data_IF_880235320587
#
_entry.id   IF_880235320587
#
_cell.length_a   1.000
_cell.length_b   1.000
_cell.length_c   1.000
_cell.angle_alpha   90.00
_cell.angle_beta   90.00
_cell.angle_gamma   90.00
#
_symmetry.space_group_name_H-M   'P 1'
#
loop_
_entity.id
_entity.type
_entity.pdbx_description
1 polymer ?
#
# COMPACT_ATOMS: atom_id res chain seq x y z
N UNK A 1 -15.13 13.58 -12.42
CA UNK A 1 -15.01 13.29 -11.16
C UNK A 1 -16.65 11.78 -10.95
N UNK A 2 -16.18 10.74 -10.93
CA UNK A 2 -16.83 9.44 -10.71
C UNK A 2 -17.22 9.24 -9.07
N UNK A 3 -18.57 10.15 -8.54
CA UNK A 3 -18.30 9.68 -7.14
C UNK A 3 -18.57 8.35 -6.97
N UNK A 4 -18.30 7.41 -5.79
CA UNK A 4 -18.57 5.95 -5.67
C UNK A 4 -19.49 6.06 -5.22
N UNK A 5 -20.66 5.39 -5.47
CA UNK A 5 -22.23 5.56 -5.35
C UNK A 5 -22.26 5.67 -3.60
N UNK A 6 -22.92 6.20 -2.91
CA UNK A 6 -23.23 6.48 -1.24
C UNK A 6 -24.03 4.90 -1.13
N UNK A 7 -23.95 4.04 -1.75
CA UNK A 7 -24.07 2.74 -0.73
C UNK A 7 -22.77 2.48 0.34
N UNK A 8 -23.34 2.87 1.49
CA UNK A 8 -22.42 3.35 2.62
C UNK A 8 -21.24 2.43 2.51
N UNK A 9 -20.37 2.92 2.53
CA UNK A 9 -18.60 2.08 2.92
C UNK A 9 -18.68 1.15 3.77
N UNK A 10 -19.31 1.02 4.70
CA UNK A 10 -19.91 0.04 5.49
C UNK A 10 -19.81 -0.95 5.46
N UNK A 11 -20.38 -1.30 4.29
CA UNK A 11 -20.62 -2.95 3.42
C UNK A 11 -20.05 -4.03 2.87
N UNK A 12 -18.91 -2.76 2.04
CA UNK A 12 -17.79 -3.46 1.36
C UNK A 12 -16.49 -4.46 2.13
N UNK A 13 -16.55 -3.93 3.41
CA UNK A 13 -15.84 -4.45 4.08
C UNK A 13 -15.98 -6.00 4.68
N UNK A 14 -17.59 -6.39 4.10
CA UNK A 14 -17.69 -7.80 3.93
C UNK A 14 -17.48 -8.69 3.11
N UNK A 15 -17.44 -7.91 2.20
CA UNK A 15 -17.21 -8.42 1.26
C UNK A 15 -15.90 -9.55 0.63
N UNK A 16 -14.86 -8.73 1.31
CA UNK A 16 -13.63 -9.17 1.44
C UNK A 16 -13.43 -10.55 2.45
N UNK A 17 -14.62 -10.53 3.41
CA UNK A 17 -14.72 -11.64 4.28
C UNK A 17 -15.15 -12.48 4.00
N UNK A 18 -16.02 -12.64 2.85
CA UNK A 18 -16.80 -13.62 2.40
C UNK A 18 -15.66 -14.90 1.74
N UNK A 19 -14.29 -13.85 1.02
CA UNK A 19 -13.67 -14.25 -0.22
C UNK A 19 -12.24 -14.47 0.38
N UNK A 20 -11.91 -14.57 1.81
CA UNK A 20 -10.60 -14.17 2.24
C UNK A 20 -9.47 -15.38 1.67
N UNK A 21 -10.22 -16.76 1.60
CA UNK A 21 -9.32 -17.35 0.83
C UNK A 21 -8.74 -17.21 -0.32
N UNK A 22 -9.89 -16.48 -1.32
CA UNK A 22 -9.43 -16.45 -2.27
C UNK A 22 -8.87 -15.19 -2.63
N UNK A 23 -8.60 -14.04 -1.51
CA UNK A 23 -8.01 -12.70 -1.29
C UNK A 23 -6.99 -13.14 -1.26
N UNK A 24 -6.44 -13.95 -0.07
CA UNK A 24 -4.75 -14.60 0.42
C UNK A 24 -4.21 -14.72 -0.72
N UNK A 25 -4.87 -15.85 -1.56
CA UNK A 25 -3.86 -16.44 -2.72
C UNK A 25 -3.77 -15.87 -3.60
N UNK A 26 -4.53 -14.27 -3.87
CA UNK A 26 -4.34 -13.91 -5.31
C UNK A 26 -3.48 -12.73 -5.42
N UNK A 27 -4.15 -11.68 -3.84
CA UNK A 27 -3.39 -10.27 -4.00
C UNK A 27 -1.81 -10.04 -3.46
N UNK A 28 -1.15 -9.76 -4.04
CA UNK A 28 0.19 -9.41 -4.14
C UNK A 28 0.83 -9.07 -2.93
N UNK A 29 1.92 -9.29 -1.93
CA UNK A 29 2.33 -9.33 -1.21
C UNK A 29 3.19 -7.24 -1.57
N UNK A 30 3.09 -6.10 -0.14
CA UNK A 30 3.62 -4.87 -0.48
C UNK A 30 5.20 -5.30 -1.21
N UNK A 31 5.45 -4.52 -1.90
CA UNK A 31 7.16 -4.43 -2.37
C UNK A 31 7.75 -3.98 -0.93
N UNK A 32 9.12 -4.95 -0.63
CA UNK A 32 9.89 -4.94 0.76
C UNK A 32 10.32 -3.20 0.64
N UNK A 33 10.42 -2.93 -0.43
CA UNK A 33 11.43 -1.28 -0.83
C UNK A 33 10.59 -0.39 -0.16
N UNK A 34 9.27 -0.68 0.14
CA UNK A 34 8.21 0.32 0.52
C UNK A 34 8.41 0.11 1.43
N UNK A 35 7.75 -0.87 2.33
CA UNK A 35 7.94 -1.27 4.04
C UNK A 35 9.83 -1.12 4.37
N UNK A 36 10.33 -1.33 3.93
CA UNK A 36 11.66 -0.33 4.41
C UNK A 36 11.75 0.90 4.35
N UNK A 37 11.46 1.19 2.96
CA UNK A 37 11.64 3.27 3.34
C UNK A 37 10.18 3.45 4.44
N UNK A 38 9.65 2.66 5.25
CA UNK A 38 8.43 3.18 6.34
C UNK A 38 9.08 2.96 7.30
N UNK A 39 9.88 2.04 7.54
CA UNK A 39 10.79 2.02 8.55
C UNK A 39 11.45 2.75 9.04
N UNK A 40 12.38 3.03 7.92
CA UNK A 40 13.89 4.43 7.77
C UNK A 40 13.09 5.31 8.20
N UNK A 41 11.80 6.26 7.53
CA UNK A 41 11.68 7.27 7.66
C UNK A 41 10.48 6.71 8.99
N UNK A 42 10.22 6.53 9.60
CA UNK A 42 9.73 6.45 11.08
C UNK A 42 11.12 5.72 12.04
N UNK A 43 11.68 5.70 11.74
CA UNK A 43 12.74 5.03 12.67
C UNK A 43 12.85 4.36 13.35
N UNK A 44 12.02 2.69 13.19
CA UNK A 44 11.58 2.19 13.31
C UNK A 44 12.51 0.81 13.01
N UNK A 45 12.90 -0.25 14.17
CA UNK A 45 13.09 -1.59 13.73
C UNK A 45 12.98 -2.33 15.38
N UNK A 46 13.15 -3.42 15.11
CA UNK A 46 13.40 -4.79 16.44
C UNK A 46 12.93 -4.47 17.63
N UNK A 47 11.72 -4.34 18.02
CA UNK A 47 11.08 -4.26 19.39
C UNK A 47 10.14 -3.06 19.28
N UNK A 48 10.39 -2.04 18.06
CA UNK A 48 9.39 -1.10 18.38
C UNK A 48 7.26 -1.93 17.91
N UNK A 49 7.05 -0.76 18.66
CA UNK A 49 5.68 -1.24 18.52
C UNK A 49 4.58 -0.71 17.43
N UNK A 50 4.09 -1.17 17.03
CA UNK A 50 3.63 -0.71 15.64
C UNK A 50 1.98 -1.00 15.80
N UNK A 51 1.02 -0.23 14.81
CA UNK A 51 -0.38 -0.59 14.88
C UNK A 51 -0.65 -0.39 13.10
N UNK A 52 -1.12 -1.90 12.77
CA UNK A 52 -1.86 -1.98 11.80
C UNK A 52 -2.94 -1.95 11.59
N UNK A 53 -3.71 -1.61 10.96
CA UNK A 53 -5.71 -0.77 10.47
C UNK A 53 -5.60 -1.43 9.11
N UNK A 54 -6.58 -2.35 9.39
CA UNK A 54 -7.09 -3.35 7.85
C UNK A 54 -6.45 -4.51 7.72
N UNK A 55 -5.38 -5.00 8.58
CA UNK A 55 -4.60 -6.01 8.12
C UNK A 55 -4.65 -6.97 6.95
N UNK A 56 -6.15 -7.51 7.02
CA UNK A 56 -6.68 -8.25 6.12
C UNK A 56 -6.14 -9.71 6.27
N UNK A 57 -5.48 -10.60 5.21
CA UNK A 57 -4.88 -12.08 5.69
C UNK A 57 -3.71 -11.95 6.34
N UNK A 58 -2.87 -10.69 6.18
CA UNK A 58 -1.85 -10.68 7.16
C UNK A 58 -0.25 -10.43 6.06
N UNK A 59 -0.59 -9.74 4.67
CA UNK A 59 0.23 -9.67 3.87
C UNK A 59 1.33 -8.73 4.46
N UNK A 60 0.74 -7.19 5.06
CA UNK A 60 1.64 -6.52 5.10
C UNK A 60 2.30 -6.71 6.86
N UNK A 61 1.08 -7.68 7.51
CA UNK A 61 1.75 -7.68 8.95
C UNK A 61 3.02 -8.78 8.89
N UNK A 62 3.15 -9.87 8.14
CA UNK A 62 4.31 -10.92 7.68
C UNK A 62 5.55 -9.74 7.64
N UNK A 63 5.28 -9.10 6.55
CA UNK A 63 6.18 -8.23 6.19
C UNK A 63 6.74 -7.32 7.74
N UNK A 64 6.02 -6.71 8.34
CA UNK A 64 6.52 -6.33 9.38
C UNK A 64 6.82 -6.88 10.58
N UNK A 65 6.82 -7.91 11.26
CA UNK A 65 6.77 -8.82 11.84
C UNK A 65 8.80 -9.42 11.12
N UNK A 66 8.27 -9.39 10.15
CA UNK A 66 9.92 -10.15 9.89
C UNK A 66 11.15 -8.93 9.53
N UNK A 67 10.78 -7.99 10.36
CA UNK A 67 11.68 -6.54 10.63
C UNK A 67 11.81 -6.48 11.77
N UNK A 68 10.91 -7.57 12.56
CA UNK A 68 11.22 -7.96 13.92
C UNK A 68 10.24 -6.46 14.86
N UNK A 69 9.54 -6.08 14.27
CA UNK A 69 8.29 -4.78 14.57
C UNK A 69 7.44 -5.91 15.26
N UNK A 70 7.16 -5.49 16.57
CA UNK A 70 5.58 -6.31 17.63
C UNK A 70 4.61 -5.55 16.77
N UNK A 71 3.83 -5.79 16.52
CA UNK A 71 2.89 -5.36 15.84
C UNK A 71 1.09 -5.90 16.27
N UNK A 72 0.47 -4.71 16.40
CA UNK A 72 -1.05 -4.84 16.78
C UNK A 72 -1.57 -4.90 15.49
N UNK A 73 -2.33 -5.86 15.16
CA UNK A 73 -3.17 -5.93 14.09
C UNK A 73 -4.57 -5.65 14.12
N UNK A 74 -5.45 -4.70 13.36
CA UNK A 74 -6.88 -4.24 13.51
C UNK A 74 -7.40 -5.10 12.24
N UNK A 75 -8.24 -5.78 12.05
CA UNK A 75 -9.34 -6.26 11.04
C UNK A 75 -10.71 -6.35 11.57
N UNK A 76 -11.44 -5.68 10.75
CA UNK A 76 -12.80 -6.32 11.03
C UNK A 76 -13.67 -7.47 10.59
N UNK A 77 -13.07 -8.16 9.65
CA UNK A 77 -13.26 -9.51 8.73
C UNK A 77 -13.32 -10.44 9.98
N UNK A 78 -14.51 -11.31 9.94
CA UNK A 78 -13.82 -12.19 10.98
C UNK A 78 -12.94 -13.75 10.78
N UNK A 79 -13.32 -13.95 9.20
CA UNK A 79 -12.78 -14.50 8.35
C UNK A 79 -11.42 -14.27 8.06
N UNK A 80 -11.44 -13.03 7.99
CA UNK A 80 -9.72 -12.49 7.31
C UNK A 80 -8.65 -12.53 8.37
N UNK A 81 -9.14 -12.62 9.70
CA UNK A 81 -8.36 -12.19 10.82
C UNK A 81 -8.13 -13.68 11.54
N UNK A 82 -8.68 -14.72 11.36
CA UNK A 82 -8.48 -15.75 11.46
C UNK A 82 -7.92 -16.63 10.12
N UNK A 83 -7.47 -16.33 8.78
CA UNK A 83 -6.63 -16.60 8.57
C UNK A 83 -5.02 -15.80 8.54
N UNK A 84 -5.60 -14.84 8.86
CA UNK A 84 -4.12 -13.78 9.34
C UNK A 84 -3.09 -14.52 10.32
N UNK A 85 -4.47 -15.16 11.44
CA UNK A 85 -3.71 -15.92 12.76
C UNK A 85 -3.02 -17.14 12.03
N UNK A 86 -3.91 -18.11 10.79
CA UNK A 86 -2.99 -19.29 10.30
C UNK A 86 -1.73 -18.88 9.13
N UNK A 87 -1.84 -17.86 9.00
CA UNK A 87 -0.70 -17.54 8.00
C UNK A 87 0.17 -16.89 8.69
N UNK A 88 0.22 -16.50 10.29
CA UNK A 88 0.96 -15.88 11.10
C UNK A 88 1.32 -16.70 12.32
N UNK A 89 0.67 -18.06 11.94
CA UNK A 89 1.15 -19.06 13.29
C UNK A 89 2.47 -19.53 14.09
N UNK A 90 2.59 -18.99 15.07
CA UNK A 90 4.06 -19.45 15.67
C UNK A 90 4.53 -17.72 16.05
N UNK A 91 4.28 -16.90 15.12
CA UNK A 91 4.81 -15.42 14.82
C UNK A 91 4.43 -14.51 16.48
N UNK A 92 5.07 -14.73 17.49
CA UNK A 92 5.08 -13.83 19.23
C UNK A 92 4.71 -12.78 18.94
N UNK A 93 5.44 -11.84 17.92
CA UNK A 93 5.79 -10.42 17.58
C UNK A 93 4.12 -9.76 16.99
N UNK A 94 3.16 -10.58 17.20
CA UNK A 94 1.69 -10.07 16.67
C UNK A 94 0.82 -10.49 17.51
N UNK A 95 0.13 -9.01 17.99
CA UNK A 95 -1.57 -9.43 18.14
C UNK A 95 -2.34 -9.07 17.65
N UNK A 96 -3.25 -9.89 17.33
CA UNK A 96 -4.92 -9.61 16.55
C UNK A 96 -5.72 -9.12 17.38
N UNK A 97 -6.55 -8.13 16.77
CA UNK A 97 -7.51 -7.63 17.28
C UNK A 97 -8.90 -7.42 16.14
N UNK A 98 -9.90 -8.99 16.25
CA UNK A 98 -10.89 -8.51 15.68
C UNK A 98 -11.82 -7.47 16.05
N UNK A 99 -11.69 -6.22 15.20
CA UNK A 99 -12.43 -5.13 15.40
C UNK A 99 -12.08 -3.60 14.56
N UNK A 100 -13.15 -3.17 14.39
CA UNK A 100 -13.45 -1.63 13.32
C UNK A 100 -12.44 -0.86 14.13
N UNK A 101 -11.65 0.06 13.33
CA UNK A 101 -10.70 1.08 13.63
C UNK A 101 -11.51 1.76 14.83
N UNK A 102 -12.66 2.08 14.39
CA UNK A 102 -13.23 3.35 15.14
C UNK A 102 -13.70 2.71 16.15
N UNK A 103 -14.06 1.33 16.60
CA UNK A 103 -14.55 1.26 17.62
C UNK A 103 -13.15 0.20 18.66
N UNK A 104 -12.14 0.19 18.01
CA UNK A 104 -10.92 -0.52 19.08
C UNK A 104 -10.57 0.49 19.70
N UNK A 105 -10.24 -0.26 20.88
CA UNK A 105 -9.51 0.59 22.57
C UNK A 105 -8.00 0.36 22.12
N UNK A 106 -7.46 0.97 21.58
CA UNK A 106 -6.05 1.80 21.23
C UNK A 106 -5.43 2.30 22.18
N UNK A 107 -4.02 2.12 23.03
CA UNK A 107 -3.07 2.86 23.84
C UNK A 107 -2.77 4.58 23.41
N UNK A 108 -2.92 5.12 24.50
CA UNK A 108 -2.94 7.13 23.27
C UNK A 108 -1.14 6.72 23.25
N UNK A 109 -0.40 7.73 22.49
CA UNK A 109 0.89 7.62 22.43
C UNK A 109 1.61 6.48 22.46
N UNK A 110 1.35 5.40 22.00
CA UNK A 110 1.97 4.10 22.42
C UNK A 110 2.84 3.62 21.09
N UNK A 111 2.28 4.17 19.40
CA UNK A 111 2.86 3.19 18.42
C UNK A 111 3.72 4.75 18.33
N UNK A 112 5.13 4.05 17.48
CA UNK A 112 6.14 4.37 16.92
C UNK A 112 5.78 4.63 15.16
N UNK A 113 5.02 3.81 15.05
CA UNK A 113 4.52 4.01 12.94
C UNK A 113 2.86 3.59 13.41
N UNK A 114 1.93 3.81 12.56
CA UNK A 114 0.71 3.18 12.19
C UNK A 114 1.15 3.05 10.64
N UNK A 115 0.53 1.80 10.40
CA UNK A 115 0.77 1.12 8.99
C UNK A 115 -1.01 0.86 8.41
N UNK A 116 -1.28 1.51 7.17
CA UNK A 116 -2.19 1.13 6.59
C UNK A 116 -2.30 0.66 4.68
N UNK A 117 -2.58 -0.71 4.62
CA UNK A 117 -2.31 -1.14 3.57
C UNK A 117 -3.52 -1.39 2.69
N UNK A 118 -4.22 -0.28 1.85
CA UNK A 118 -4.95 -0.72 1.01
C UNK A 118 -6.85 -0.98 2.22
N UNK A 119 -6.56 -0.25 3.18
CA UNK A 119 -7.42 -0.38 4.26
C UNK A 119 -8.33 0.73 4.34
N UNK A 120 -7.47 2.30 4.90
CA UNK A 120 -7.62 3.27 5.76
C UNK A 120 -9.49 4.03 4.98
N UNK A 121 -9.32 3.70 3.70
CA UNK A 121 -10.27 4.19 2.77
C UNK A 121 -11.62 3.81 3.27
N UNK A 122 -11.79 3.03 3.92
CA UNK A 122 -12.96 1.85 4.68
C UNK A 122 -13.16 2.73 6.18
N UNK A 123 -12.17 3.36 6.82
CA UNK A 123 -12.72 3.80 7.99
C UNK A 123 -13.26 5.36 7.87
N UNK A 124 -13.98 6.03 8.73
CA UNK A 124 -14.74 6.96 9.29
C UNK A 124 -13.90 7.81 8.85
N UNK A 125 -13.71 9.42 7.68
CA UNK A 125 -12.65 9.96 8.13
C UNK A 125 -12.78 11.06 9.00
N UNK A 126 -14.27 11.26 9.71
CA UNK A 126 -13.94 11.87 10.70
C UNK A 126 -13.36 11.39 12.29
N UNK A 127 -12.90 10.07 12.09
CA UNK A 127 -12.33 9.16 13.20
C UNK A 127 -11.08 9.10 12.75
N UNK A 128 -10.74 8.64 11.65
CA UNK A 128 -9.45 8.02 11.61
C UNK A 128 -8.40 8.46 11.73
N UNK A 129 -7.88 10.22 11.24
CA UNK A 129 -6.70 11.20 11.51
C UNK A 129 -6.96 11.17 12.50
N UNK A 130 -7.52 11.55 13.18
CA UNK A 130 -7.64 12.07 14.64
C UNK A 130 -7.32 11.48 15.66
N UNK A 131 -7.64 9.89 15.44
CA UNK A 131 -7.78 9.02 16.08
C UNK A 131 -6.15 7.85 15.89
N UNK A 132 -5.71 8.14 14.59
CA UNK A 132 -4.67 7.81 14.53
C UNK A 132 -3.06 8.89 15.01
N UNK A 133 -3.91 10.23 15.23
CA UNK A 133 -2.94 11.02 15.61
C UNK A 133 -2.87 10.75 17.44
N UNK A 134 -3.57 10.32 17.88
CA UNK A 134 -3.69 10.00 19.18
C UNK A 134 -2.88 9.05 19.56
N UNK A 135 -2.88 7.75 19.08
CA UNK A 135 -2.41 6.29 19.10
C UNK A 135 -1.09 6.43 18.80
N UNK A 136 -0.49 7.40 18.09
CA UNK A 136 1.11 7.38 17.93
C UNK A 136 1.73 7.99 18.64
N UNK A 137 2.80 7.91 19.13
CA UNK A 137 3.99 8.42 19.83
C UNK A 137 4.15 10.33 19.03
N UNK A 138 4.44 11.32 20.04
CA UNK A 138 4.59 12.33 19.35
C UNK A 138 6.05 12.48 18.11
N UNK A 139 5.50 12.86 16.85
CA UNK A 139 6.69 12.28 16.18
C UNK A 139 6.55 11.22 15.63
N UNK A 140 5.41 10.26 15.57
CA UNK A 140 5.42 9.19 15.32
C UNK A 140 5.15 8.83 14.19
N UNK A 141 5.08 8.17 12.75
CA UNK A 141 5.10 8.38 11.51
C UNK A 141 3.82 7.62 11.12
N UNK A 142 2.59 8.01 10.35
CA UNK A 142 1.67 7.42 9.08
C UNK A 142 2.16 6.99 8.22
N UNK A 143 2.34 6.02 7.85
CA UNK A 143 2.30 5.05 6.70
C UNK A 143 1.24 4.25 5.51
N UNK A 144 0.78 4.92 4.41
CA UNK A 144 -0.15 4.32 3.94
C UNK A 144 0.14 3.66 2.54
N UNK A 145 0.05 2.33 2.21
CA UNK A 145 0.27 1.65 1.15
C UNK A 145 -0.64 1.57 0.32
N UNK A 146 -0.78 1.39 -0.51
CA UNK A 146 -2.00 1.28 -1.61
C UNK A 146 -1.30 0.70 -3.25
N UNK A 147 -1.88 -0.36 -3.77
CA UNK A 147 -1.81 -0.20 -5.56
C UNK A 147 -2.72 0.57 -6.26
N UNK A 148 -1.97 0.96 -7.57
CA UNK A 148 -2.91 1.74 -8.38
C UNK A 148 -2.83 0.96 -10.01
N UNK A 149 -3.55 1.10 -10.66
CA UNK A 149 -3.18 1.00 -11.99
C UNK A 149 -2.30 2.02 -12.92
N UNK A 150 -0.88 1.61 -13.35
CA UNK A 150 -0.41 2.57 -13.98
C UNK A 150 -0.59 3.30 -15.27
N UNK A 151 -0.44 4.32 -15.73
CA UNK A 151 -0.77 4.73 -17.21
C UNK A 151 0.79 4.25 -17.72
N UNK A 152 0.78 3.58 -18.89
CA UNK A 152 2.40 3.27 -19.54
C UNK A 152 2.02 2.55 -20.59
N UNK A 153 2.91 2.80 -21.58
CA UNK A 153 2.56 2.75 -23.14
C UNK A 153 2.46 0.97 -23.36
N UNK A 154 3.62 0.53 -22.42
CA UNK A 154 3.87 -0.73 -23.16
C UNK A 154 2.51 -1.88 -22.34
N UNK A 155 1.51 -1.56 -21.37
CA UNK A 155 0.80 -2.23 -20.98
C UNK A 155 -0.72 -1.26 -21.77
N UNK A 156 -0.85 -0.24 -22.53
CA UNK A 156 -1.52 0.51 -22.77
C UNK A 156 -2.88 -0.08 -23.42
N UNK A 157 -2.25 -1.08 -24.69
CA UNK A 157 -3.31 -1.83 -25.49
C UNK A 157 -3.89 -2.74 -25.07
N UNK A 158 -3.01 -3.39 -23.88
CA UNK A 158 -4.18 -4.66 -23.20
C UNK A 158 -5.23 -4.22 -22.28
N UNK A 159 -4.68 -2.61 -21.38
CA UNK A 159 -5.36 -2.26 -20.24
C UNK A 159 -6.67 -1.36 -21.33
N UNK A 160 -6.66 -0.84 -22.54
CA UNK A 160 -7.50 -0.15 -23.25
C UNK A 160 -8.62 -1.50 -23.75
N UNK A 161 -8.09 -2.83 -24.11
CA UNK A 161 -8.68 -3.82 -24.68
C UNK A 161 -9.97 -4.30 -23.26
N UNK A 162 -8.62 -4.96 -22.21
CA UNK A 162 -9.69 -5.39 -20.70
C UNK A 162 -10.62 -4.58 -20.24
N UNK A 163 -10.51 -3.30 -20.62
CA UNK A 163 -11.68 -1.79 -20.21
C UNK A 163 -13.18 -2.03 -21.31
N UNK A 164 -11.95 -2.45 -22.38
CA UNK A 164 -13.36 -2.12 -23.73
C UNK A 164 -14.31 -3.35 -23.48
N UNK A 165 -13.65 -4.84 -22.93
CA UNK A 165 -14.15 -5.86 -22.46
C UNK A 165 -15.75 -5.50 -21.48
N UNK A 166 -14.67 -5.23 -20.38
CA UNK A 166 -15.60 -4.84 -19.13
C UNK A 166 -16.70 -3.74 -19.68
N UNK A 167 -16.44 -2.82 -20.26
CA UNK A 167 -17.99 -1.79 -20.80
C UNK A 167 -18.63 -2.56 -21.77
N UNK A 168 -18.47 -3.54 -22.94
CA UNK A 168 -19.65 -4.36 -23.07
C UNK A 168 -20.45 -5.10 -22.23
N UNK A 169 -19.57 -5.94 -21.33
CA UNK A 169 -20.08 -6.47 -20.22
C UNK A 169 -21.23 -6.28 -19.58
N UNK A 170 -20.46 -5.05 -18.72
CA UNK A 170 -21.05 -4.01 -17.61
C UNK A 170 -21.06 -2.90 -17.88
N UNK A 171 -21.61 -1.78 -19.01
CA UNK A 171 -20.95 -0.53 -18.92
C UNK A 171 -21.45 0.08 -17.41
N UNK A 172 -22.38 -0.12 -16.90
CA UNK A 172 -22.40 0.67 -15.56
C UNK A 172 -21.72 0.59 -14.18
N UNK A 173 -20.79 -0.72 -14.49
CA UNK A 173 -19.72 -1.56 -13.86
C UNK A 173 -18.02 -0.44 -14.10
N UNK A 174 -18.24 -0.44 -15.64
CA UNK A 174 -16.86 -0.32 -16.04
C UNK A 174 -17.02 1.27 -16.09
N UNK A 175 -18.03 1.80 -15.55
CA UNK A 175 -18.04 3.55 -15.80
C UNK A 175 -16.81 3.96 -14.45
N UNK A 176 -17.33 2.88 -12.96
CA UNK A 176 -16.36 2.37 -11.89
C UNK A 176 -15.36 2.46 -11.84
N UNK A 177 -14.64 2.04 -13.18
CA UNK A 177 -13.28 1.07 -13.23
C UNK A 177 -12.41 2.48 -12.60
N UNK A 178 -11.25 1.59 -11.98
CA UNK A 178 -10.34 2.66 -11.38
C UNK A 178 -9.54 3.42 -12.47
N UNK A 179 -9.19 4.61 -12.13
CA UNK A 179 -8.65 5.12 -13.15
C UNK A 179 -7.04 5.22 -12.97
N UNK A 180 -6.61 5.12 -13.91
CA UNK A 180 -4.81 4.94 -14.17
C UNK A 180 -4.33 6.27 -14.05
N UNK A 181 -3.20 5.81 -12.80
CA UNK A 181 -2.33 6.74 -12.71
C UNK A 181 -1.10 7.37 -13.30
N UNK A 182 -0.46 8.19 -13.84
CA UNK A 182 0.94 9.01 -14.29
C UNK A 182 1.99 8.98 -13.46
N UNK A 183 2.90 8.53 -13.22
CA UNK A 183 3.85 8.98 -11.86
C UNK A 183 4.03 10.21 -11.90
N UNK A 184 4.49 10.84 -12.63
CA UNK A 184 4.69 12.20 -12.86
C UNK A 184 3.48 13.20 -12.32
N UNK A 185 2.50 13.40 -12.71
CA UNK A 185 1.36 13.01 -12.39
C UNK A 185 0.93 13.32 -10.92
N UNK A 186 1.21 11.71 -10.41
CA UNK A 186 1.17 11.37 -8.94
C UNK A 186 2.16 12.51 -8.09
N UNK A 187 3.38 12.84 -8.65
CA UNK A 187 4.55 13.23 -7.96
C UNK A 187 3.92 14.76 -7.88
N UNK A 188 3.47 15.28 -9.26
CA UNK A 188 3.36 17.02 -8.57
C UNK A 188 1.47 17.24 -8.13
N UNK A 189 0.98 15.93 -8.19
CA UNK A 189 -0.14 16.00 -6.98
C UNK A 189 0.23 16.13 -6.01
N UNK A 190 0.79 14.82 -5.33
CA UNK A 190 1.42 15.09 -4.00
C UNK A 190 1.75 16.10 -3.87
N UNK A 191 3.07 16.99 -4.13
CA UNK A 191 3.11 18.09 -4.22
C UNK A 191 2.57 19.44 -3.60
N UNK A 192 1.48 19.38 -4.63
CA UNK A 192 0.69 20.77 -4.58
C UNK A 192 -0.15 20.40 -3.11
N UNK A 193 -0.38 19.45 -2.51
CA UNK A 193 -0.86 18.68 -1.39
C UNK A 193 -0.05 18.52 0.16
N UNK A 194 0.99 18.49 0.28
CA UNK A 194 1.91 17.85 0.73
C UNK A 194 1.06 18.48 2.70
N UNK A 195 1.04 19.44 2.39
CA UNK A 195 0.07 20.26 3.77
C UNK A 195 -0.62 19.56 4.86
N UNK A 196 -1.73 18.45 3.32
CA UNK A 196 -2.73 17.51 4.58
C UNK A 196 -2.54 16.34 3.79
N UNK A 197 -1.88 15.17 4.72
CA UNK A 197 -1.96 14.02 4.10
C UNK A 197 -2.94 13.61 3.71
N UNK A 198 -4.29 13.80 4.45
CA UNK A 198 -5.83 13.53 3.93
C UNK A 198 -5.94 13.45 2.63
N UNK A 199 -5.70 14.81 2.00
CA UNK A 199 -6.10 15.75 0.88
C UNK A 199 -5.28 14.66 -0.33
N UNK A 200 -3.91 13.97 -0.07
CA UNK A 200 -3.22 13.47 -0.37
C UNK A 200 -3.44 12.06 -1.08
N UNK A 201 -4.38 11.71 0.03
CA UNK A 201 -4.58 10.27 0.02
C UNK A 201 -6.06 9.70 -0.81
N UNK A 202 -6.85 11.34 -0.15
CA UNK A 202 -7.83 11.50 -1.19
C UNK A 202 -7.88 11.01 -2.61
N UNK A 203 -6.55 12.24 -3.12
CA UNK A 203 -6.31 12.61 -4.55
C UNK A 203 -6.32 11.22 -5.15
N UNK A 204 -5.36 10.34 -4.44
CA UNK A 204 -4.39 9.52 -4.86
C UNK A 204 -5.29 7.88 -5.37
N UNK A 205 -6.08 7.96 -4.44
CA UNK A 205 -7.38 7.07 -4.46
C UNK A 205 -8.42 7.01 -5.03
N UNK A 206 -8.88 8.25 -4.90
CA UNK A 206 -10.37 9.28 -5.55
C UNK A 206 -11.30 8.87 -4.68
N UNK A 207 -10.75 9.34 -3.06
CA UNK A 207 -11.61 8.35 -2.02
C UNK A 207 -12.10 9.78 -1.26
N UNK A 208 -13.29 9.53 -0.70
CA UNK A 208 -14.24 10.51 0.07
C UNK A 208 -13.35 10.40 1.08
N UNK A 209 -12.55 10.81 1.62
CA UNK A 209 -11.84 10.53 3.01
C UNK A 209 -10.19 12.07 3.19
N UNK A 210 -11.22 13.21 2.58
CA UNK A 210 -10.17 14.27 2.62
C UNK A 210 -10.50 14.75 4.00
N UNK A 211 -10.26 15.40 5.43
CA UNK A 211 -10.10 16.51 6.22
C UNK A 211 -9.04 17.50 6.36
N UNK A 212 -10.00 18.96 6.65
CA UNK A 212 -8.99 19.66 6.73
C UNK A 212 -8.18 19.82 7.90
N UNK A 213 -8.80 19.11 9.39
CA UNK A 213 -7.90 19.19 10.05
C UNK A 213 -6.83 18.15 10.47
N UNK A 214 -6.47 17.56 9.15
CA UNK A 214 -5.16 16.48 9.08
C UNK A 214 -4.35 17.31 8.69
N UNK A 215 -4.52 18.21 8.00
CA UNK A 215 -3.43 19.21 7.99
C UNK A 215 -2.62 19.93 9.66
N UNK A 216 -3.33 20.27 10.19
CA UNK A 216 -3.07 20.21 11.98
C UNK A 216 -2.16 19.05 12.71
N UNK A 217 -2.47 17.82 12.57
CA UNK A 217 -2.31 16.64 13.17
C UNK A 217 -0.80 15.82 12.71
N UNK A 218 -0.91 16.27 11.21
CA UNK A 218 0.46 15.72 10.27
C UNK A 218 1.02 16.63 9.65
N UNK A 219 2.42 16.12 9.51
CA UNK A 219 3.49 17.40 8.63
C UNK A 219 4.08 16.04 7.51
N UNK A 220 5.15 16.64 6.75
CA UNK A 220 6.15 15.64 6.17
C UNK A 220 5.41 14.66 5.36
N UNK A 221 5.10 15.46 4.30
CA UNK A 221 4.24 14.18 3.60
C UNK A 221 5.28 13.96 2.65
N UNK A 222 5.11 12.45 2.08
CA UNK A 222 6.04 12.36 1.44
C UNK A 222 5.95 10.83 0.31
N UNK A 223 6.27 10.84 -0.31
CA UNK A 223 5.42 10.26 -1.98
C UNK A 223 6.91 8.99 -1.94
N UNK A 224 6.89 7.79 -1.63
CA UNK A 224 7.04 6.61 -2.46
C UNK A 224 6.89 5.79 -3.60
N UNK A 225 7.30 5.43 -4.24
CA UNK A 225 6.02 4.59 -5.71
C UNK A 225 7.52 3.67 -5.77
N UNK A 226 6.76 2.42 -6.38
CA UNK A 226 7.18 0.95 -7.01
C UNK A 226 6.75 1.18 -8.32
N UNK A 227 6.67 1.17 -9.73
CA UNK A 227 5.95 0.72 -10.87
C UNK A 227 6.60 -0.62 -10.98
N UNK A 228 5.71 -1.32 -11.30
CA UNK A 228 5.40 -2.75 -11.79
C UNK A 228 4.99 -3.34 -12.93
N UNK A 229 5.48 -4.10 -13.88
CA UNK A 229 4.38 -4.32 -15.26
C UNK A 229 4.92 -5.67 -14.76
N UNK A 230 3.25 -6.25 -15.32
CA UNK A 230 2.95 -7.58 -14.80
C UNK A 230 2.55 -8.15 -16.41
N UNK A 231 2.78 -9.30 -16.58
CA UNK A 231 2.17 -10.40 -17.06
C UNK A 231 1.80 -11.76 -16.73
N UNK A 232 0.61 -11.73 -17.41
CA UNK A 232 -0.73 -12.83 -16.63
C UNK A 232 -1.81 -13.29 -17.77
N UNK A 233 -1.92 -14.25 -17.14
CA UNK A 233 -3.02 -15.13 -18.14
C UNK A 233 -4.07 -14.44 -18.00
N UNK A 234 -5.50 -14.66 -18.77
CA UNK A 234 -6.57 -14.79 -18.91
C UNK A 234 -7.47 -14.87 -17.22
N UNK A 235 -7.03 -16.24 -16.83
CA UNK A 235 -7.50 -16.32 -15.38
C UNK A 235 -6.71 -15.89 -14.48
N UNK A 236 -5.72 -15.52 -14.62
CA UNK A 236 -4.90 -14.63 -13.30
C UNK A 236 -5.20 -12.96 -13.65
N UNK A 237 -5.99 -12.80 -14.54
CA UNK A 237 -6.66 -11.51 -14.85
C UNK A 237 -7.80 -11.51 -14.23
N UNK A 238 -8.79 -12.57 -14.25
CA UNK A 238 -10.04 -12.44 -13.82
C UNK A 238 -10.40 -13.02 -12.29
N UNK A 239 -9.12 -13.73 -11.93
CA UNK A 239 -9.20 -13.82 -10.26
C UNK A 239 -8.54 -12.59 -9.87
N UNK A 240 -7.66 -11.13 -10.37
CA UNK A 240 -6.81 -10.33 -9.57
C UNK A 240 -8.19 -9.64 -9.61
N UNK A 241 -8.88 -9.33 -10.75
CA UNK A 241 -10.22 -8.18 -10.87
C UNK A 241 -11.06 -9.17 -10.23
N UNK A 242 -11.64 -9.95 -10.01
CA UNK A 242 -12.83 -11.03 -8.91
C UNK A 242 -12.34 -10.12 -7.42
N UNK A 243 -11.44 -10.05 -7.24
CA UNK A 243 -10.96 -9.41 -5.84
C UNK A 243 -11.18 -7.85 -5.37
N UNK A 244 -11.65 -6.95 -6.75
CA UNK A 244 -12.20 -5.87 -6.92
C UNK A 244 -12.97 -5.32 -6.25
N UNK A 245 -13.25 -4.30 -5.21
CA UNK A 245 -14.98 -4.40 -4.73
C UNK A 245 -15.62 -3.66 -5.96
N UNK A 246 -15.69 -3.51 -7.27
CA UNK A 246 -16.60 -3.30 -8.22
C UNK A 246 -17.44 -4.51 -8.66
N UNK A 247 -16.37 -5.82 -8.77
CA UNK A 247 -16.85 -6.88 -9.25
C UNK A 247 -17.76 -7.52 -8.53
N UNK A 248 -18.04 -7.68 -7.05
CA UNK A 248 -19.15 -7.41 -6.17
C UNK A 248 -20.57 -7.73 -6.66
N UNK A 249 -20.25 -6.20 -7.68
CA UNK A 249 -21.97 -5.86 -8.86
C UNK A 249 -22.47 -6.75 -9.55
N UNK A 250 -21.17 -7.44 -10.33
CA UNK A 250 -21.71 -8.15 -11.85
C UNK A 250 -22.08 -9.13 -11.44
N UNK A 251 -23.54 -9.79 -11.67
CA UNK A 251 -23.97 -10.67 -11.77
C UNK A 251 -23.49 -12.02 -12.68
N UNK A 252 -23.39 -13.57 -12.13
CA UNK A 252 -22.99 -14.47 -12.75
C UNK A 252 -22.70 -14.42 -14.03
N UNK A 253 -23.61 -14.33 -14.59
CA UNK A 253 -23.71 -13.75 -16.01
C UNK A 253 -22.78 -13.47 -16.82
N UNK A 254 -22.45 -12.13 -15.96
CA UNK A 254 -21.87 -11.06 -16.45
C UNK A 254 -20.31 -11.04 -15.96
N UNK A 255 -19.87 -12.28 -15.18
CA UNK A 255 -18.67 -12.56 -14.69
C UNK A 255 -18.13 -13.66 -15.55
N UNK A 256 -19.18 -14.55 -15.66
CA UNK A 256 -18.67 -15.43 -16.86
C UNK A 256 -18.75 -14.86 -18.60
N UNK A 257 -19.45 -13.99 -19.00
CA UNK A 257 -19.46 -13.06 -20.02
C UNK A 257 -17.65 -12.69 -20.42
N UNK A 258 -17.36 -11.99 -19.48
CA UNK A 258 -16.36 -11.13 -18.68
C UNK A 258 -14.98 -12.09 -18.79
N UNK A 259 -14.86 -13.02 -18.15
CA UNK A 259 -14.00 -14.31 -18.44
C UNK A 259 -13.87 -15.13 -20.18
N UNK A 260 -14.84 -14.95 -20.82
CA UNK A 260 -15.07 -15.60 -21.96
C UNK A 260 -14.65 -14.09 -22.90
N UNK A 261 -14.41 -13.17 -22.54
CA UNK A 261 -14.11 -11.91 -22.79
C UNK A 261 -12.30 -11.72 -23.00
N UNK A 262 -12.07 -12.49 -22.07
CA UNK A 262 -10.41 -12.20 -20.93
C UNK A 262 -9.81 -13.42 -21.86
N UNK A 263 -10.32 -14.40 -21.94
CA UNK A 263 -10.08 -15.39 -22.80
C UNK A 263 -9.83 -15.77 -23.79
N UNK A 264 -10.89 -14.89 -24.78
CA UNK A 264 -10.78 -14.14 -26.69
C UNK A 264 -10.08 -13.29 -26.70
N UNK A 265 -9.21 -12.80 -25.65
CA UNK A 265 -8.11 -11.25 -25.58
C UNK A 265 -6.98 -12.21 -25.44
N UNK A 266 -6.96 -12.89 -24.40
CA UNK A 266 -5.58 -14.04 -24.55
C UNK A 266 -5.89 -14.71 -25.62
N UNK A 267 -6.17 -15.38 -26.17
CA UNK A 267 -5.89 -15.83 -27.70
C UNK A 267 -5.32 -14.97 -28.90
N UNK A 268 -6.35 -13.54 -28.90
CA UNK A 268 -5.71 -12.88 -29.99
C UNK A 268 -4.19 -12.01 -29.24
N UNK A 269 -4.03 -11.89 -28.65
CA UNK A 269 -2.75 -11.24 -28.46
C UNK A 269 -1.81 -12.52 -28.37
N UNK A 270 -1.57 -13.68 -28.60
CA UNK A 270 -0.66 -14.55 -28.73
C UNK A 270 0.27 -14.66 -27.53
N UNK A 271 -0.31 -13.58 -26.63
CA UNK A 271 1.03 -13.51 -25.24
C UNK A 271 -0.06 -13.29 -24.58
N UNK A 272 1.09 -13.49 -22.91
CA UNK A 272 -0.19 -12.81 -21.67
C UNK A 272 -0.07 -11.59 -21.68
N UNK A 273 -1.04 -11.17 -20.73
CA UNK A 273 -2.28 -9.90 -21.23
C UNK A 273 -1.44 -9.12 -20.06
N UNK A 274 -0.65 -8.13 -20.32
CA UNK A 274 0.36 -6.91 -19.51
C UNK A 274 -0.82 -5.94 -18.93
N UNK A 275 -0.15 -6.04 -17.71
CA UNK A 275 -1.14 -4.80 -16.59
C UNK A 275 0.39 -3.90 -16.02
N UNK A 276 0.07 -2.78 -15.97
CA UNK A 276 0.87 -2.02 -15.57
C UNK A 276 0.24 -1.66 -14.17
N UNK A 277 1.10 -1.79 -12.92
CA UNK A 277 0.80 -1.35 -11.67
C UNK A 277 1.75 -0.30 -10.54
N UNK A 278 1.51 0.09 -10.03
CA UNK A 278 2.29 1.32 -9.24
C UNK A 278 1.82 0.88 -7.78
N UNK A 279 2.86 0.35 -6.64
CA UNK A 279 2.63 0.18 -5.47
C UNK A 279 3.09 2.03 -4.59
N UNK A 280 2.38 2.39 -4.31
CA UNK A 280 2.76 3.61 -3.16
C UNK A 280 3.26 3.58 -1.76
N UNK A 281 3.50 4.37 -1.50
CA UNK A 281 4.18 4.72 -0.17
C UNK A 281 3.83 5.77 0.37
N UNK A 282 1.90 6.83 0.92
CA UNK A 282 2.14 7.94 2.01
C UNK A 282 3.05 7.83 3.15
N UNK A 283 3.96 9.19 3.41
CA UNK A 283 4.38 9.03 5.01
C UNK A 283 3.90 10.52 5.50
N UNK A 284 3.51 10.31 6.51
CA UNK A 284 3.41 11.93 7.57
C UNK A 284 4.27 11.60 8.73
N UNK A 285 4.03 12.62 8.96
CA UNK A 285 4.81 12.86 10.82
C UNK A 285 3.67 12.70 11.88
N UNK A 286 2.84 12.51 12.60
CA UNK A 286 2.64 13.06 14.14
C UNK A 286 3.09 14.41 14.10
N UNK A 287 2.81 15.88 14.54
CA UNK A 287 3.15 17.22 15.00
C UNK A 287 3.57 16.84 16.39
N UNK A 288 4.51 17.10 16.61
CA UNK A 288 5.15 17.08 18.18
C UNK A 288 4.36 17.30 19.91
N UNK A 289 3.26 18.31 19.38
CA UNK A 289 2.26 18.48 20.22
C UNK A 289 2.78 20.19 20.76
N UNK A 290 1.66 20.62 21.46
CA UNK A 290 2.75 21.51 22.59
C UNK A 290 3.84 20.82 23.33
N UNK A 291 4.44 21.69 23.38
CA UNK A 291 5.76 21.40 24.05
C UNK A 291 4.76 20.90 26.26
N UNK A 292 5.18 19.97 26.45
CA UNK A 292 4.70 19.25 27.85
C UNK A 292 5.47 20.68 28.84
N UNK A 293 4.73 21.26 29.32
CA UNK A 293 4.75 22.52 30.22
C UNK A 293 5.93 21.93 31.18
N UNK A 294 6.96 21.81 30.74
CA UNK A 294 8.08 21.41 31.78
C UNK A 294 7.98 22.81 33.28
N UNK A 295 7.73 22.07 34.45
CA UNK A 295 7.48 23.24 35.30
C UNK A 295 9.00 23.70 35.30
N UNK A 296 9.73 24.82 34.96
CA UNK A 296 10.72 25.70 35.13
C UNK A 296 11.95 25.32 35.37
N UNK A 297 12.61 25.34 34.20
CA UNK A 297 14.34 26.02 33.82
C UNK A 297 14.49 27.34 33.24
N UNK A 298 14.99 28.51 33.40
CA UNK A 298 15.18 29.58 32.98
C UNK A 298 15.30 29.58 31.36
N UNK A 299 15.21 30.28 30.55
CA UNK A 299 15.04 30.45 28.74
C UNK A 299 16.34 30.53 28.37
N UNK A 300 16.92 29.81 27.60
CA UNK A 300 17.51 30.38 26.49
C UNK A 300 16.78 30.93 25.35
N UNK A 301 17.81 31.52 24.28
CA UNK A 301 16.93 32.54 23.43
C UNK A 301 16.87 32.07 22.38
N UNK A 302 15.61 32.91 21.51
CA UNK A 302 14.92 31.92 20.34
C UNK A 302 15.91 31.82 18.82
N UNK A 303 16.23 30.36 18.73
CA UNK A 303 16.66 30.38 17.73
C UNK A 303 16.26 30.35 16.44
N UNK A 304 16.81 30.79 14.88
CA UNK A 304 15.89 31.20 13.84
C UNK A 304 15.18 30.26 13.49
N UNK A 305 14.21 30.30 12.65
CA UNK A 305 13.16 29.21 11.89
C UNK A 305 14.33 28.46 10.88
N UNK A 306 14.18 26.74 11.21
CA UNK A 306 14.73 25.94 10.46
C UNK A 306 13.93 26.72 8.36
N UNK A 307 14.77 26.24 7.77
CA UNK A 307 14.31 26.38 6.13
C UNK A 307 13.47 25.12 5.97
N UNK A 308 12.42 25.33 4.99
CA UNK A 308 11.61 24.13 4.57
C UNK A 308 12.32 23.33 3.85
N UNK A 309 12.48 21.92 4.24
CA UNK A 309 13.48 20.55 3.36
C UNK A 309 12.29 20.78 1.58
N UNK A 310 13.29 20.55 0.83
CA UNK A 310 11.94 20.26 -0.18
C UNK A 310 11.87 18.96 -0.43
N UNK A 311 10.60 18.74 -0.79
CA UNK A 311 10.32 17.40 -0.93
C UNK A 311 11.04 16.69 -1.34
N UNK A 312 12.10 15.78 -0.96
CA UNK A 312 12.52 14.55 -1.77
C UNK A 312 11.67 13.04 -1.89
N UNK A 313 11.20 13.06 -3.61
CA UNK A 313 10.62 12.43 -4.07
C UNK A 313 11.51 11.40 -4.64
N UNK A 314 11.28 10.13 -3.68
CA UNK A 314 12.14 8.87 -4.72
C UNK A 314 11.38 8.07 -5.60
N UNK A 315 11.94 7.96 -6.58
CA UNK A 315 11.59 7.05 -7.73
C UNK A 315 13.06 6.11 -6.79
N UNK A 316 12.20 4.74 -6.80
CA UNK A 316 12.98 3.43 -6.43
C UNK A 316 12.81 2.67 -7.98
N UNK A 317 13.40 2.74 -8.98
CA UNK A 317 13.44 2.23 -10.73
C UNK A 317 14.26 0.56 -10.53
N UNK A 318 13.13 -0.33 -9.99
CA UNK A 318 13.43 -1.77 -10.12
C UNK A 318 13.75 -1.55 -11.46
N UNK A 319 15.40 -1.92 -11.84
CA UNK A 319 15.73 -1.90 -13.20
C UNK A 319 15.24 -3.67 -13.71
N UNK A 320 14.54 -3.87 -14.19
CA UNK A 320 14.34 -5.30 -14.15
C UNK A 320 15.34 -6.09 -15.19
N UNK A 321 16.38 -7.00 -14.56
CA UNK A 321 16.90 -7.72 -15.44
C UNK A 321 16.31 -8.66 -16.58
N UNK A 322 16.31 -8.19 -17.23
CA UNK A 322 16.21 -9.08 -18.84
C UNK A 322 17.25 -10.21 -18.92
N UNK A 323 16.50 -11.00 -19.86
CA UNK A 323 17.78 -12.15 -19.78
C UNK A 323 18.70 -11.82 -20.89
N UNK A 324 19.78 -12.07 -20.59
CA UNK A 324 20.91 -11.81 -21.72
C UNK A 324 21.97 -10.88 -22.06
N UNK A 325 22.32 -10.67 -21.73
CA UNK A 325 23.44 -9.83 -22.53
C UNK A 325 24.97 -10.27 -22.09
N UNK A 326 26.24 -10.72 -22.93
CA UNK A 326 27.31 -11.24 -22.02
C UNK A 326 28.57 -11.13 -21.52
N UNK A 327 28.53 -11.39 -20.56
CA UNK A 327 30.25 -11.22 -19.87
C UNK A 327 31.51 -11.03 -21.09
N UNK A 328 31.92 -9.60 -20.96
CA UNK A 328 33.28 -9.74 -22.01
C UNK A 328 34.43 -8.90 -20.71
N UNK A 329 34.73 -10.11 -19.96
CA UNK A 329 35.86 -9.71 -19.67
C UNK A 329 37.10 -8.73 -20.45
N UNK A 330 38.07 -7.31 -18.96
CA UNK A 330 39.04 -7.15 -19.68
C UNK A 330 39.67 -7.27 -17.77
N UNK A 331 41.30 -8.01 -18.16
CA UNK A 331 41.89 -8.07 -16.95
C UNK A 331 42.30 -6.73 -16.66
N UNK A 332 42.76 -7.00 -15.59
CA UNK A 332 44.52 -6.15 -14.78
C UNK A 332 44.57 -6.48 -13.17
N UNK A 333 45.44 -7.35 -13.05
CA UNK A 333 46.76 -7.22 -11.98
C UNK A 333 46.23 -7.16 -10.56
N UNK A 334 46.90 -7.80 -9.82
CA UNK A 334 47.29 -8.26 -8.18
C UNK A 334 47.27 -9.46 -7.92
N UNK A 335 48.30 -10.25 -7.93
CA UNK A 335 48.85 -11.34 -7.52
C UNK A 335 48.25 -11.62 -5.73
N UNK A 336 47.78 -12.65 -5.24
CA UNK A 336 48.85 -13.16 -3.83
C UNK A 336 47.77 -14.48 -3.33
N UNK A 337 48.12 -15.34 -3.44
CA UNK A 337 48.93 -16.09 -2.94
C UNK A 337 48.44 -17.52 -2.23
N UNK A 338 48.66 -18.59 -2.66
CA UNK A 338 48.86 -19.86 -1.49
C UNK A 338 47.20 -20.42 -1.27
N UNK A 339 47.15 -21.62 -1.48
CA UNK A 339 47.15 -23.09 -1.72
C UNK A 339 46.32 -23.82 -1.40
N UNK A 340 45.95 -25.15 -2.58
CA UNK A 340 45.84 -26.07 -2.48
C UNK A 340 45.19 -26.83 -1.37
N UNK A 341 44.23 -27.74 -1.62
CA UNK A 341 43.38 -28.48 -0.34
C UNK A 341 41.73 -29.43 -1.10
N UNK A 342 42.46 -30.96 -2.05
CA UNK A 342 41.67 -31.52 -2.80
C UNK A 342 40.82 -32.58 -1.69
N UNK A 343 39.67 -32.70 -2.34
CA UNK A 343 38.84 -34.32 -2.80
C UNK A 343 38.85 -35.13 -1.54
N UNK A 344 37.62 -36.03 -1.68
CA UNK A 344 35.92 -36.26 -2.08
C UNK A 344 35.01 -36.53 -1.32
N UNK A 345 34.01 -36.33 -2.01
CA UNK A 345 32.96 -37.40 -2.02
C UNK A 345 31.47 -37.21 -1.98
#
# INVERSE_FOLDING_TARGET
>A
MTRLPALGARHYGTVFDEIAGEYDRIRPAYPDELVDRACQVAGIGDGDQVLEIGCGTGQLTRSLVARGLHVTALEPGPNLIVLAGQNLAGAAAVEFMNARFEDASCPREHFRAVFSASALHWVDPKVSWRKIADVLVPGGTLALISYFGLEEQRSKHDRDAVLAAMQRVAPDVAADWPAYRDIDAMLAGVQQRRDNVSAVWAWLGSYDVAQENASRLFSDVQLAVVPKLIEQSADQLNAVIGTMSFYARLSPGQRQAFAQESAALYERLGRPIRASTVATLVTAQRGQGPPRRETTVSPEPPGLPLPSRPLTAWIVRVIGQGPGSGCTARPGFGQAGLSCGSMPC
#
